data_IF_676050509628
#
_entry.id   IF_676050509628
#
_cell.length_a   1.000
_cell.length_b   1.000
_cell.length_c   1.000
_cell.angle_alpha   90.00
_cell.angle_beta   90.00
_cell.angle_gamma   90.00
#
_symmetry.space_group_name_H-M   'P 1'
#
loop_
_entity.id
_entity.type
_entity.pdbx_description
1 polymer ?
#
# COMPACT_ATOMS: atom_id res chain seq x y z
N UNK A 1 -8.39 9.22 17.29
CA UNK A 1 -8.71 8.98 16.36
C UNK A 1 -7.07 9.53 15.32
N UNK A 2 -6.78 8.23 14.67
CA UNK A 2 -5.76 8.19 13.55
C UNK A 2 -5.64 9.31 12.57
N UNK A 3 -5.25 10.16 11.89
CA UNK A 3 -5.82 10.98 11.20
C UNK A 3 -5.05 10.21 9.88
N UNK A 4 -6.26 9.43 9.20
CA UNK A 4 -5.44 8.38 7.88
C UNK A 4 -4.95 9.81 7.46
N UNK A 5 -3.84 9.69 6.85
CA UNK A 5 -2.46 10.37 5.97
C UNK A 5 -3.12 10.09 4.83
N UNK A 6 -3.25 11.32 3.74
CA UNK A 6 -4.14 11.36 2.40
C UNK A 6 -3.07 11.25 1.77
N UNK A 7 -2.51 9.62 1.17
CA UNK A 7 -1.38 9.15 0.25
C UNK A 7 -1.91 9.67 -0.72
N UNK A 8 -1.30 9.80 -1.81
CA UNK A 8 -1.55 10.45 -3.08
C UNK A 8 -1.78 9.23 -3.96
N UNK A 9 -2.81 9.36 -5.02
CA UNK A 9 -3.08 8.02 -5.85
C UNK A 9 -2.20 7.57 -6.52
N UNK A 10 -0.78 8.77 -7.06
CA UNK A 10 0.22 7.88 -7.63
C UNK A 10 1.33 7.01 -6.51
N UNK A 11 1.14 7.44 -5.49
CA UNK A 11 2.16 6.59 -4.60
C UNK A 11 1.28 5.29 -3.64
N UNK A 12 0.20 5.12 -3.82
CA UNK A 12 -1.09 4.38 -3.62
C UNK A 12 -0.77 2.88 -4.55
N UNK A 13 -0.83 2.91 -5.78
CA UNK A 13 -0.99 2.47 -7.09
C UNK A 13 0.83 2.14 -7.24
N UNK A 14 1.63 2.50 -7.04
CA UNK A 14 3.14 2.50 -6.64
C UNK A 14 3.19 1.08 -6.20
N UNK A 15 2.58 1.72 -4.58
CA UNK A 15 3.22 0.47 -3.60
C UNK A 15 2.17 -0.83 -3.99
N UNK A 16 1.44 -0.72 -4.69
CA UNK A 16 0.54 -1.81 -4.36
C UNK A 16 0.92 -2.37 -6.21
N UNK A 17 1.78 -1.92 -6.89
CA UNK A 17 2.19 -2.71 -8.25
C UNK A 17 3.42 -3.57 -7.43
N UNK A 18 4.37 -2.46 -6.58
CA UNK A 18 5.86 -3.27 -5.85
C UNK A 18 5.84 -4.39 -5.13
N UNK A 19 4.30 -4.67 -4.29
CA UNK A 19 3.64 -5.85 -3.78
C UNK A 19 3.49 -6.84 -4.83
N UNK A 20 2.70 -6.75 -5.88
CA UNK A 20 2.04 -7.86 -6.79
C UNK A 20 3.47 -7.88 -7.42
N UNK A 21 4.13 -7.18 -7.60
CA UNK A 21 5.55 -7.49 -8.88
C UNK A 21 6.49 -8.17 -7.60
N UNK A 22 6.40 -8.52 -6.17
CA UNK A 22 7.27 -9.46 -5.59
C UNK A 22 8.19 -8.52 -5.34
N UNK A 23 8.73 -7.60 -5.15
CA UNK A 23 9.74 -6.22 -4.96
C UNK A 23 10.06 -6.75 -3.19
N UNK A 24 8.82 -7.22 -2.68
CA UNK A 24 9.19 -7.41 -1.10
C UNK A 24 7.64 -7.91 -0.13
N UNK A 25 7.91 -7.89 1.67
CA UNK A 25 6.59 -8.08 2.14
C UNK A 25 5.93 -6.53 1.86
N UNK A 26 5.01 -6.68 2.91
CA UNK A 26 3.69 -5.74 2.86
C UNK A 26 4.85 -4.50 4.06
N UNK A 27 5.61 -5.15 5.13
CA UNK A 27 6.36 -4.40 5.36
C UNK A 27 7.69 -3.83 5.10
N UNK A 28 8.07 -4.12 3.82
CA UNK A 28 9.55 -3.53 3.24
C UNK A 28 8.67 -2.31 2.39
N UNK A 29 7.77 -2.76 1.48
CA UNK A 29 6.92 -2.05 0.52
C UNK A 29 6.39 -0.66 1.50
N UNK A 30 5.54 -1.07 2.87
CA UNK A 30 5.28 0.01 3.66
C UNK A 30 6.54 1.13 3.80
N UNK A 31 7.62 0.61 4.47
CA UNK A 31 9.15 1.23 4.88
C UNK A 31 9.33 1.81 3.41
N UNK A 32 9.66 1.40 2.32
CA UNK A 32 10.08 1.79 1.28
C UNK A 32 9.04 3.29 0.80
N UNK A 33 8.17 3.08 0.99
CA UNK A 33 7.06 4.19 0.26
C UNK A 33 6.51 5.05 1.50
N UNK A 34 6.95 5.01 2.98
CA UNK A 34 6.63 5.95 4.03
C UNK A 34 5.16 5.35 4.48
N UNK A 35 4.77 4.43 3.88
CA UNK A 35 3.31 4.17 4.76
C UNK A 35 3.57 3.36 6.26
N UNK A 36 2.76 4.72 7.20
CA UNK A 36 2.84 4.26 8.41
C UNK A 36 2.39 3.23 8.71
N UNK A 37 1.87 2.22 8.63
CA UNK A 37 1.09 0.84 8.92
C UNK A 37 1.29 0.00 7.55
N UNK A 38 1.75 -1.41 7.91
CA UNK A 38 1.32 -1.93 6.46
C UNK A 38 -0.10 -2.84 5.83
N UNK A 39 -0.74 -2.52 7.64
CA UNK A 39 -2.46 -2.61 7.06
C UNK A 39 -2.96 -1.75 6.08
N UNK A 40 -2.89 -0.59 6.18
CA UNK A 40 -2.78 0.36 5.01
C UNK A 40 -2.90 0.02 3.37
N UNK A 41 -1.44 -0.86 3.50
CA UNK A 41 -0.58 -1.49 2.05
C UNK A 41 -1.60 -2.68 1.86
N UNK A 42 -2.09 -3.85 2.75
CA UNK A 42 -3.09 -4.61 2.51
C UNK A 42 -4.17 -4.11 2.40
N UNK A 43 -4.77 -3.09 2.66
CA UNK A 43 -6.50 -2.57 2.09
C UNK A 43 -6.11 -2.43 0.65
N UNK A 44 -5.27 -1.73 0.24
CA UNK A 44 -4.96 -1.37 -1.00
C UNK A 44 -4.93 -2.14 -1.95
N UNK A 45 -4.05 -2.94 -1.56
CA UNK A 45 -4.28 -4.43 -2.36
C UNK A 45 -5.32 -5.18 -2.57
N UNK A 46 -6.07 -5.23 -1.52
CA UNK A 46 -7.46 -6.02 -1.39
C UNK A 46 -8.18 -5.65 -2.36
N UNK A 47 -8.53 -4.06 -2.39
CA UNK A 47 -9.08 -3.04 -3.09
C UNK A 47 -8.80 -3.10 -4.65
N UNK A 48 -7.67 -3.09 -4.33
CA UNK A 48 -7.25 -3.69 -5.97
C UNK A 48 -7.56 -4.75 -6.39
N UNK A 49 -7.62 -5.94 -5.96
CA UNK A 49 -8.03 -7.16 -6.41
C UNK A 49 -9.32 -7.61 -6.31
N UNK A 50 -10.14 -6.31 -5.57
CA UNK A 50 -11.61 -6.49 -5.58
C UNK A 50 -12.12 -5.76 -6.16
N UNK A 51 -11.32 -5.36 -7.07
CA UNK A 51 -11.99 -4.91 -8.56
C UNK A 51 -12.31 -5.26 -9.62
N UNK A 52 -13.47 -6.86 -9.39
CA UNK A 52 -13.84 -7.75 -10.21
C UNK A 52 -14.95 -7.12 -11.01
#
# INVERSE_FOLDING_TARGET
>A
MQKLKKYPVGLKLKAVKAYIGGEGSYRDISRKFGISHHDILRDWVLWYNGHK
#
